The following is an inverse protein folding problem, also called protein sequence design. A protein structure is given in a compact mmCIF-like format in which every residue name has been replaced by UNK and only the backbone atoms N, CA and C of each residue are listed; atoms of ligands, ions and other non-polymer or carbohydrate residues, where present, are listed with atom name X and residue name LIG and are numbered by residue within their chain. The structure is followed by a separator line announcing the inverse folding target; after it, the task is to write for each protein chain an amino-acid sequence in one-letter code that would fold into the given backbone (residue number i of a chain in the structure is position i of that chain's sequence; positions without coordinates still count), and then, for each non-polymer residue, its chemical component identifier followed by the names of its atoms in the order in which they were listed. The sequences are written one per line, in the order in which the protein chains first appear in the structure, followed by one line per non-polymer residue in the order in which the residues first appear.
data_IF_329597710815
#
_entry.id   IF_329597710815
#
_cell.length_a   1.000
_cell.length_b   1.000
_cell.length_c   1.000
_cell.angle_alpha   90.00
_cell.angle_beta   90.00
_cell.angle_gamma   90.00
#
_symmetry.space_group_name_H-M   'P 1'
#
loop_
_entity.id
_entity.type
_entity.pdbx_description
1 polymer ?
#
# COMPACT_ATOMS: atom_id res chain seq x y z
N UNK A 1 3.90 19.05 -12.11
CA UNK A 1 2.71 18.04 -11.39
C UNK A 1 1.96 18.25 -10.70
N UNK A 2 0.54 18.06 -10.18
CA UNK A 2 -0.67 18.65 -9.44
C UNK A 2 -0.08 17.41 -7.78
N UNK A 3 0.29 17.45 -7.08
CA UNK A 3 0.08 16.70 -5.67
C UNK A 3 -0.81 16.56 -5.20
N UNK A 4 -2.32 15.52 -4.67
CA UNK A 4 -3.33 15.46 -4.68
C UNK A 4 -3.01 15.14 -3.02
N UNK A 5 -3.50 15.74 -2.05
CA UNK A 5 -3.42 15.58 -0.59
C UNK A 5 -4.93 15.81 -0.36
N UNK A 6 -5.42 14.23 -0.14
CA UNK A 6 -6.52 13.68 0.31
C UNK A 6 -6.51 13.07 1.63
N UNK A 7 -7.68 13.71 2.69
CA UNK A 7 -7.18 12.84 4.05
C UNK A 7 -9.08 12.84 4.31
N UNK A 8 -9.26 11.62 4.79
CA UNK A 8 -10.94 10.55 4.65
C UNK A 8 -10.58 10.30 6.09
N UNK A 9 -11.94 10.54 6.45
CA UNK A 9 -12.62 9.74 7.79
C UNK A 9 -14.25 9.16 7.24
N UNK A 10 -13.68 7.52 6.80
CA UNK A 10 -15.51 7.06 6.21
C UNK A 10 -16.16 6.63 7.54
N UNK A 11 -17.26 6.92 6.79
CA UNK A 11 -18.25 6.69 7.99
C UNK A 11 -17.97 4.73 7.72
N UNK A 12 -18.69 4.58 8.73
CA UNK A 12 -18.38 2.68 9.67
C UNK A 12 -18.40 1.87 8.27
N UNK A 13 -17.32 1.28 7.65
CA UNK A 13 -18.00 0.10 6.57
C UNK A 13 -16.86 0.05 5.84
N UNK A 14 -16.42 1.59 4.69
CA UNK A 14 -15.93 1.83 3.33
C UNK A 14 -14.49 2.63 3.37
N UNK A 15 -13.88 1.80 4.68
CA UNK A 15 -12.10 2.14 4.87
C UNK A 15 -11.02 2.35 3.78
N UNK A 16 -11.41 0.56 3.50
CA UNK A 16 -10.43 -0.01 2.05
C UNK A 16 -10.40 0.54 0.85
N UNK A 17 -11.52 0.61 0.42
CA UNK A 17 -11.78 1.22 -1.02
C UNK A 17 -11.16 2.33 -1.31
N UNK A 18 -11.55 3.23 -0.37
CA UNK A 18 -10.81 4.89 -0.45
C UNK A 18 -9.67 4.85 -0.71
N UNK A 19 -8.85 3.56 0.29
CA UNK A 19 -7.26 3.54 0.32
C UNK A 19 -6.71 3.23 -1.03
N UNK A 20 -7.42 1.76 -1.50
CA UNK A 20 -7.11 0.97 -2.79
C UNK A 20 -7.59 2.33 -3.69
N UNK A 21 -8.62 3.21 -3.74
CA UNK A 21 -9.41 4.25 -5.17
C UNK A 21 -7.77 5.36 -4.97
N UNK A 22 -7.46 5.45 -4.08
CA UNK A 22 -6.14 6.65 -4.16
C UNK A 22 -4.99 5.57 -4.81
N UNK A 23 -4.39 4.86 -4.48
CA UNK A 23 -3.45 3.72 -4.65
C UNK A 23 -3.32 3.41 -6.49
N UNK A 24 -4.81 3.69 -6.88
CA UNK A 24 -5.35 2.90 -8.48
C UNK A 24 -4.89 4.35 -8.96
N UNK A 25 -5.16 5.74 -8.68
CA UNK A 25 -4.34 7.26 -8.81
C UNK A 25 -3.34 7.45 -8.96
N UNK A 26 -2.44 7.07 -8.35
CA UNK A 26 -0.95 7.46 -8.06
C UNK A 26 -0.07 7.16 -9.31
N UNK A 27 0.06 8.26 -9.91
CA UNK A 27 1.20 8.21 -10.72
C UNK A 27 2.81 8.12 -10.85
N UNK A 28 3.00 8.96 -9.97
CA UNK A 28 4.74 9.04 -9.56
C UNK A 28 5.34 8.46 -8.19
N UNK A 29 4.57 8.21 -6.85
CA UNK A 29 4.92 7.60 -6.01
C UNK A 29 3.59 7.09 -4.79
N UNK A 30 4.36 6.31 -3.92
CA UNK A 30 3.15 6.34 -2.67
C UNK A 30 4.32 5.81 -1.93
N UNK A 31 4.00 6.22 -0.36
CA UNK A 31 4.61 5.96 0.73
C UNK A 31 3.80 5.34 1.75
N UNK A 32 4.03 4.49 2.32
CA UNK A 32 2.48 3.72 3.22
C UNK A 32 3.48 3.67 4.80
N UNK A 33 3.10 3.82 5.79
CA UNK A 33 3.38 3.01 7.07
C UNK A 33 2.27 2.34 7.36
N UNK A 34 2.09 1.20 7.73
CA UNK A 34 1.66 0.38 7.79
C UNK A 34 1.69 -0.97 9.36
N UNK A 35 0.49 -1.28 10.00
CA UNK A 35 1.17 -1.72 11.80
C UNK A 35 -0.10 -3.26 11.12
N UNK A 36 -1.21 -3.16 10.91
CA UNK A 36 -1.94 -4.05 10.92
C UNK A 36 -2.68 -3.97 9.73
N UNK A 37 -3.62 -4.91 9.24
CA UNK A 37 -4.09 -5.16 7.94
C UNK A 37 -4.89 -6.40 7.35
N UNK A 38 -5.13 -6.92 7.10
CA UNK A 38 -5.80 -7.45 5.93
C UNK A 38 -5.44 -7.20 4.32
N UNK A 39 -4.39 -7.31 4.10
CA UNK A 39 -3.89 -6.67 3.18
C UNK A 39 -4.19 -7.22 1.73
N UNK A 40 -4.85 -7.97 2.10
CA UNK A 40 -4.58 -8.95 0.57
C UNK A 40 -4.82 -7.95 -0.84
N UNK A 41 -6.36 -7.25 -0.63
CA UNK A 41 -6.99 -6.35 -1.45
C UNK A 41 -5.98 -5.29 -1.88
N UNK A 42 -5.12 -4.65 -0.45
CA UNK A 42 -4.62 -3.20 -0.71
C UNK A 42 -2.85 -3.98 -1.57
N UNK A 43 -2.59 -5.07 -1.06
CA UNK A 43 -1.38 -5.38 -1.83
C UNK A 43 -1.17 -5.70 -3.04
N UNK A 44 -2.27 -5.95 -3.60
CA UNK A 44 -2.58 -5.97 -4.83
C UNK A 44 -2.84 -4.59 -5.84
N UNK A 45 -3.60 -4.12 -5.03
CA UNK A 45 -3.71 -2.60 -5.50
C UNK A 45 -2.10 -1.88 -5.47
N UNK A 46 -1.32 -2.43 -4.58
CA UNK A 46 0.19 -1.79 -4.61
C UNK A 46 1.11 -2.47 -5.69
N UNK A 47 1.06 -3.78 -5.83
CA UNK A 47 1.64 -4.35 -6.86
C UNK A 47 1.38 -4.45 -8.32
N UNK A 48 -0.35 -3.17 -8.59
CA UNK A 48 -0.46 -3.09 -9.47
C UNK A 48 0.08 -1.81 -9.50
N UNK A 49 0.44 -0.67 -8.50
CA UNK A 49 0.70 0.42 -8.95
C UNK A 49 2.43 0.07 -9.10
N UNK A 50 2.73 -0.53 -8.39
CA UNK A 50 4.56 -0.86 -8.97
C UNK A 50 4.91 -1.66 -10.32
N UNK A 51 3.74 -2.29 -10.49
CA UNK A 51 3.80 -2.73 -11.94
C UNK A 51 3.90 -1.21 -13.30
N UNK A 52 3.12 -0.34 -12.75
CA UNK A 52 2.77 0.32 -13.70
C UNK A 52 3.79 1.58 -13.63
N UNK A 53 4.96 1.42 -13.44
CA UNK A 53 5.78 1.93 -12.72
C UNK A 53 6.01 3.27 -11.50
N UNK A 54 5.00 2.94 -11.16
CA UNK A 54 4.89 4.10 -9.56
C UNK A 54 5.57 3.62 -8.83
N UNK A 55 6.60 4.36 -8.19
CA UNK A 55 7.66 4.15 -7.14
C UNK A 55 6.97 3.63 -5.74
N UNK A 56 6.51 2.73 -4.82
CA UNK A 56 6.01 2.11 -4.43
C UNK A 56 7.05 1.68 -3.10
N UNK A 57 7.13 2.56 -1.81
CA UNK A 57 7.60 2.39 -0.28
C UNK A 57 7.09 2.19 0.72
N UNK A 58 6.93 0.91 1.48
CA UNK A 58 6.25 0.64 2.06
C UNK A 58 7.40 0.40 3.81
N UNK A 59 6.55 1.11 4.75
CA UNK A 59 7.64 0.73 6.14
C UNK A 59 6.55 -0.09 6.54
N UNK A 60 6.96 -1.19 7.27
CA UNK A 60 6.20 -2.57 8.38
C UNK A 60 6.53 -1.68 9.54
N UNK A 61 5.19 -1.15 10.65
CA UNK A 61 5.41 -1.00 11.79
C UNK A 61 5.56 -2.63 13.12
N UNK A 62 6.73 -3.45 13.04
CA UNK A 62 7.11 -4.10 13.25
C UNK A 62 8.10 -5.51 13.53
N UNK A 63 8.60 -6.31 14.28
CA UNK A 63 9.60 -7.23 13.84
C UNK A 63 9.39 -8.44 13.79
N UNK A 64 8.29 -9.01 13.22
CA UNK A 64 7.80 -10.29 12.57
C UNK A 64 7.14 -9.99 11.30
N UNK A 65 7.68 -9.13 10.71
CA UNK A 65 7.36 -9.04 9.09
C UNK A 65 7.40 -10.13 8.60
N UNK A 66 8.85 -11.15 8.77
CA UNK A 66 8.85 -12.49 7.98
C UNK A 66 7.70 -13.51 7.79
N UNK A 67 6.68 -13.65 9.22
CA UNK A 67 5.90 -14.38 8.97
C UNK A 67 4.60 -13.97 8.66
N UNK A 68 4.17 -12.73 7.76
CA UNK A 68 3.31 -12.30 6.96
C UNK A 68 3.44 -12.79 5.89
N UNK A 69 2.60 -13.54 5.10
CA UNK A 69 2.25 -13.98 4.04
C UNK A 69 2.54 -13.03 2.92
N UNK A 70 1.71 -11.76 3.17
CA UNK A 70 1.25 -10.51 2.19
C UNK A 70 3.02 -9.71 1.90
N UNK A 71 3.84 -9.71 3.44
CA UNK A 71 5.20 -9.31 3.01
C UNK A 71 6.17 -9.95 2.22
N UNK A 72 5.88 -11.15 2.16
CA UNK A 72 6.55 -11.99 1.39
C UNK A 72 6.14 -12.05 -0.33
N UNK A 73 5.12 -11.51 -0.60
CA UNK A 73 3.89 -11.75 -1.63
C UNK A 73 4.57 -10.11 -2.27
N UNK A 74 4.68 -9.22 -1.47
CA UNK A 74 4.61 -7.78 -1.87
C UNK A 74 6.56 -7.54 -2.36
N UNK A 75 7.39 -8.48 -1.28
CA UNK A 75 8.67 -8.44 -1.97
C UNK A 75 9.35 -9.23 -3.18
N UNK A 76 8.34 -10.63 -3.29
CA UNK A 76 8.13 -11.45 -4.22
C UNK A 76 8.33 -10.68 -5.73
N UNK A 77 7.08 -9.60 -5.51
CA UNK A 77 6.80 -8.33 -6.64
C UNK A 77 7.92 -7.85 -6.77
N UNK A 78 9.04 -7.47 -5.96
CA UNK A 78 10.03 -6.63 -6.31
C UNK A 78 9.35 -4.91 -5.74
N UNK A 79 8.68 -5.10 -4.81
CA UNK A 79 8.27 -3.26 -4.51
C UNK A 79 8.97 -3.47 -3.36
N UNK A 80 9.66 -1.97 -2.67
CA UNK A 80 10.36 -1.78 -1.94
C UNK A 80 9.35 -1.73 -0.42
N UNK A 81 10.13 -2.44 0.70
CA UNK A 81 9.92 -2.88 1.56
C UNK A 81 11.13 -2.42 2.78
N UNK A 82 10.46 -1.48 3.72
CA UNK A 82 11.51 -0.82 5.00
C UNK A 82 10.70 -1.48 6.30
N UNK A 83 11.57 -1.63 6.97
CA UNK A 83 11.13 -1.74 8.58
C UNK A 83 11.89 -0.98 9.79
#
# INVERSE_FOLDING_TARGET
MPRFSAFTFPPKGHRKDQVIYWINRANVSIHILIYDFDLYSIGDALINAHNRGVDVNIVFEGKETDHYSEYQRLRAAGVQLDN
#
